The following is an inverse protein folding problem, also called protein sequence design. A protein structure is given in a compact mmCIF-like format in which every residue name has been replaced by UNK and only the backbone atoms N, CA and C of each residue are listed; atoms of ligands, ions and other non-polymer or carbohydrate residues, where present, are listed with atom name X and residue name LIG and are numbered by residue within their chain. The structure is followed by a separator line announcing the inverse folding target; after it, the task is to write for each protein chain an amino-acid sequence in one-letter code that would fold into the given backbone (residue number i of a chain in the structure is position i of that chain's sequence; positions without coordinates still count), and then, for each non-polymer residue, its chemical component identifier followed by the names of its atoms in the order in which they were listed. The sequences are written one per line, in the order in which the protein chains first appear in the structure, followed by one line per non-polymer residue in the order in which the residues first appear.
data_IF_399723031177
#
_entry.id   IF_399723031177
#
_cell.length_a   1.000
_cell.length_b   1.000
_cell.length_c   1.000
_cell.angle_alpha   90.00
_cell.angle_beta   90.00
_cell.angle_gamma   90.00
#
_symmetry.space_group_name_H-M   'P 1'
#
loop_
_entity.id
_entity.type
_entity.pdbx_description
1 polymer ?
#
# COMPACT_ATOMS: atom_id res chain seq x y z
N UNK A 1 -30.33 -3.50 47.51
CA UNK A 1 -29.85 -3.99 46.65
C UNK A 1 -29.96 -3.39 45.17
N UNK A 2 -28.98 -2.79 44.94
CA UNK A 2 -29.42 -2.13 43.20
C UNK A 2 -29.09 -2.83 42.16
N UNK A 3 -29.90 -2.98 42.03
CA UNK A 3 -30.10 -4.20 40.69
C UNK A 3 -29.28 -3.65 39.54
N UNK A 4 -28.42 -4.86 39.06
CA UNK A 4 -27.45 -4.76 37.85
C UNK A 4 -28.32 -4.17 36.51
N UNK A 5 -28.08 -3.29 35.47
CA UNK A 5 -28.33 -3.05 34.42
C UNK A 5 -28.37 -4.30 34.06
N UNK A 6 -28.10 -5.10 33.69
CA UNK A 6 -27.91 -6.29 32.75
C UNK A 6 -29.33 -7.29 33.59
N UNK A 7 -29.53 -6.78 34.78
CA UNK A 7 -30.97 -7.59 34.85
C UNK A 7 -32.42 -6.59 34.38
N UNK A 8 -32.22 -5.46 34.18
CA UNK A 8 -33.08 -4.82 33.52
C UNK A 8 -33.54 -5.06 32.48
N UNK A 9 -32.69 -5.33 31.86
CA UNK A 9 -32.73 -6.46 29.51
C UNK A 9 -33.64 -7.43 30.05
N UNK A 10 -33.49 -8.60 30.71
CA UNK A 10 -34.66 -9.23 31.17
C UNK A 10 -36.29 -9.20 31.33
N UNK A 11 -35.82 -7.87 32.03
CA UNK A 11 -37.22 -7.46 32.37
C UNK A 11 -38.23 -7.13 30.99
N UNK A 12 -37.48 -6.51 29.94
CA UNK A 12 -38.02 -6.04 29.00
C UNK A 12 -38.41 -6.32 27.74
N UNK A 13 -39.94 -6.03 27.44
CA UNK A 13 -40.91 -6.71 26.48
C UNK A 13 -39.76 -7.41 25.06
N UNK A 14 -39.82 -8.65 24.73
CA UNK A 14 -39.41 -9.39 23.75
C UNK A 14 -39.37 -8.35 22.26
N UNK A 15 -40.41 -7.53 22.02
CA UNK A 15 -40.26 -6.36 21.18
C UNK A 15 -39.57 -5.80 20.87
N UNK A 16 -39.24 -5.11 21.94
CA UNK A 16 -37.88 -3.98 22.33
C UNK A 16 -36.63 -4.46 22.72
N UNK A 17 -36.71 -5.55 22.85
CA UNK A 17 -35.08 -6.48 23.10
C UNK A 17 -34.63 -6.58 21.78
N UNK A 18 -35.84 -6.94 20.90
CA UNK A 18 -35.17 -7.31 19.55
C UNK A 18 -34.75 -6.46 18.58
N UNK A 19 -35.92 -5.15 19.15
CA UNK A 19 -35.30 -3.72 18.97
C UNK A 19 -34.23 -3.36 18.78
N UNK A 20 -33.63 -3.11 20.00
CA UNK A 20 -32.35 -2.49 21.03
C UNK A 20 -31.21 -3.78 20.28
N UNK A 21 -31.59 -5.26 20.60
CA UNK A 21 -30.12 -5.88 19.97
C UNK A 21 -30.44 -5.26 18.30
N UNK A 22 -31.09 -5.13 17.39
CA UNK A 22 -30.80 -5.01 15.82
C UNK A 22 -30.10 -3.60 16.17
N UNK A 23 -30.14 -2.18 16.85
CA UNK A 23 -29.99 -1.24 16.51
C UNK A 23 -28.54 -1.51 16.83
N UNK A 24 -28.10 -2.53 18.43
CA UNK A 24 -26.73 -2.56 18.53
C UNK A 24 -26.14 -3.40 17.40
N UNK A 25 -26.45 -4.49 16.49
CA UNK A 25 -26.28 -4.68 15.58
C UNK A 25 -25.61 -3.33 14.46
N UNK A 26 -26.85 -3.19 13.84
CA UNK A 26 -26.67 -1.89 12.99
C UNK A 26 -25.37 -0.63 13.50
N UNK A 27 -25.29 -0.54 14.63
CA UNK A 27 -23.86 0.25 15.16
C UNK A 27 -23.09 -0.04 15.05
N UNK A 28 -22.71 -1.16 15.31
CA UNK A 28 -21.46 -2.25 15.55
C UNK A 28 -20.79 -2.34 14.44
N UNK A 29 -21.54 -2.83 12.88
CA UNK A 29 -21.16 -3.11 11.95
C UNK A 29 -20.50 -1.98 11.40
N UNK A 30 -20.86 -1.00 11.38
CA UNK A 30 -19.97 0.23 10.46
C UNK A 30 -18.29 0.49 11.15
N UNK A 31 -18.48 0.59 12.55
CA UNK A 31 -17.49 0.91 13.26
C UNK A 31 -16.40 -0.56 13.34
N UNK A 32 -17.03 -1.62 13.12
CA UNK A 32 -16.22 -2.89 12.95
C UNK A 32 -15.74 -2.56 11.33
N UNK A 33 -16.38 -2.08 10.14
CA UNK A 33 -15.87 -2.41 9.02
C UNK A 33 -14.36 -0.84 9.05
N UNK A 34 -14.89 0.07 9.60
CA UNK A 34 -13.98 1.05 9.52
C UNK A 34 -12.57 0.72 10.54
N UNK A 35 -12.64 0.13 11.89
CA UNK A 35 -11.84 -0.59 12.40
C UNK A 35 -10.29 -1.27 11.60
N UNK A 36 -11.25 -2.35 11.01
CA UNK A 36 -10.73 -3.21 10.15
C UNK A 36 -9.98 -2.71 8.96
N UNK A 37 -10.56 -1.70 7.90
CA UNK A 37 -9.67 -1.30 6.88
C UNK A 37 -8.37 -0.41 7.67
N UNK A 38 -8.71 0.49 8.14
CA UNK A 38 -7.36 1.30 8.77
C UNK A 38 -6.05 0.67 9.66
N UNK A 39 -6.63 -0.57 10.02
CA UNK A 39 -5.68 -1.49 10.56
C UNK A 39 -5.25 -2.56 9.61
N UNK A 40 -5.77 -2.98 8.46
CA UNK A 40 -5.50 -3.29 7.78
C UNK A 40 -4.11 -2.59 6.51
N UNK A 41 -5.25 -1.44 6.35
CA UNK A 41 -3.92 -0.89 5.63
C UNK A 41 -2.18 -0.34 6.00
N UNK A 42 -2.19 -0.01 7.24
CA UNK A 42 -1.13 0.10 8.38
C UNK A 42 -0.37 -1.34 8.57
N UNK A 43 -1.06 -2.34 8.60
CA UNK A 43 -0.40 -3.91 8.68
C UNK A 43 0.07 -3.95 7.26
N UNK A 44 -0.37 -3.59 6.40
CA UNK A 44 -0.21 -3.38 4.83
C UNK A 44 1.01 -2.82 4.22
N UNK A 45 1.11 -1.62 4.74
CA UNK A 45 2.41 -0.78 4.57
C UNK A 45 3.72 -1.56 5.34
N UNK A 46 3.27 -1.65 6.81
CA UNK A 46 4.17 -2.43 7.68
C UNK A 46 4.71 -3.66 6.77
N UNK A 47 4.20 -4.73 6.39
CA UNK A 47 3.95 -5.93 5.53
C UNK A 47 5.07 -5.58 4.19
N UNK A 48 4.57 -4.53 3.94
CA UNK A 48 5.26 -4.06 2.65
C UNK A 48 6.57 -3.77 2.93
N UNK A 49 7.04 -3.34 4.45
CA UNK A 49 8.16 -2.76 4.18
C UNK A 49 8.72 -3.94 4.66
N UNK A 50 9.01 -4.73 5.63
CA UNK A 50 9.26 -6.15 6.02
C UNK A 50 9.62 -7.22 4.63
N UNK A 51 8.61 -7.24 3.78
CA UNK A 51 8.79 -7.58 2.57
C UNK A 51 10.15 -6.99 1.54
N UNK A 52 10.20 -5.84 1.55
CA UNK A 52 11.26 -5.30 0.39
C UNK A 52 12.37 -5.96 1.24
N UNK A 53 12.34 -5.10 2.81
CA UNK A 53 13.47 -4.84 3.76
C UNK A 53 13.91 -6.47 3.83
N UNK A 54 13.26 -7.68 4.23
CA UNK A 54 14.23 -9.01 3.99
C UNK A 54 14.25 -9.76 2.46
N UNK A 55 13.19 -9.84 1.78
CA UNK A 55 13.55 -10.46 0.38
C UNK A 55 14.65 -9.51 -0.48
N UNK A 56 14.41 -8.56 -0.75
CA UNK A 56 15.26 -7.77 -1.53
C UNK A 56 16.67 -7.30 -0.65
N UNK A 57 16.65 -7.70 0.55
CA UNK A 57 18.21 -7.42 1.06
C UNK A 57 18.89 -7.83 0.70
N UNK A 58 19.18 -8.85 -0.70
CA UNK A 58 20.53 -9.10 -1.48
C UNK A 58 20.95 -8.07 -2.25
N UNK A 59 19.64 -7.32 -2.83
CA UNK A 59 19.81 -6.65 -4.22
C UNK A 59 19.41 -4.80 -3.45
N UNK A 60 20.11 -4.29 -4.48
CA UNK A 60 19.96 -2.30 -4.67
C UNK A 60 18.66 -2.03 -4.89
N UNK A 61 17.86 -1.88 -3.51
CA UNK A 61 16.27 -1.39 -4.65
C UNK A 61 16.40 0.41 -4.27
N UNK A 62 16.30 1.00 -5.46
CA UNK A 62 16.87 2.15 -5.49
C UNK A 62 15.11 3.09 -5.93
N UNK A 63 14.41 2.70 -6.21
CA UNK A 63 12.57 2.98 -5.74
C UNK A 63 11.84 1.77 -5.51
N UNK A 64 11.07 2.45 -4.13
CA UNK A 64 9.94 1.29 -4.02
C UNK A 64 8.56 2.50 -3.67
N UNK A 65 7.60 2.17 -4.92
CA UNK A 65 6.31 2.73 -4.68
C UNK A 65 5.40 1.93 -4.50
N UNK A 66 4.70 1.98 -3.25
CA UNK A 66 3.04 1.06 -3.27
C UNK A 66 1.99 2.25 -3.36
N UNK A 67 1.19 1.83 -4.38
CA UNK A 67 0.12 2.20 -4.98
C UNK A 67 -1.13 1.69 -4.62
N UNK A 68 -1.45 2.31 -3.41
CA UNK A 68 -2.76 1.96 -2.86
C UNK A 68 -3.83 1.82 -3.05
N UNK A 69 -4.67 2.68 -4.23
CA UNK A 69 -5.75 2.64 -5.29
C UNK A 69 -6.10 1.42 -5.75
N UNK A 70 -4.66 1.03 -6.47
CA UNK A 70 -4.57 -0.53 -7.40
C UNK A 70 -3.73 -1.45 -6.49
N UNK A 71 -3.69 -1.38 -5.18
CA UNK A 71 -3.00 -2.56 -4.74
C UNK A 71 -1.88 -3.01 -4.82
N UNK A 72 -0.45 -2.04 -5.62
CA UNK A 72 0.62 -2.20 -6.86
C UNK A 72 1.47 -1.82 -5.83
N UNK A 73 2.52 -2.86 -6.13
CA UNK A 73 4.03 -2.33 -5.16
C UNK A 73 4.88 -2.61 -6.37
N UNK A 74 5.32 -1.38 -7.02
CA UNK A 74 6.63 -0.77 -8.08
C UNK A 74 8.29 -1.07 -7.40
N UNK A 75 9.21 -1.92 -7.41
CA UNK A 75 9.94 -2.12 -6.79
C UNK A 75 11.11 -1.75 -8.08
N UNK A 76 11.84 -0.62 -8.24
CA UNK A 76 13.01 -0.46 -8.94
C UNK A 76 13.84 -1.09 -8.37
N UNK A 77 15.00 -2.25 -8.74
CA UNK A 77 15.82 -2.91 -8.39
C UNK A 77 17.04 -3.13 -9.52
N UNK A 78 18.25 -2.96 -8.86
CA UNK A 78 19.95 -2.85 -9.38
C UNK A 78 20.39 -4.31 -9.69
N UNK A 79 21.00 -4.74 -10.12
CA UNK A 79 21.75 -5.88 -10.30
C UNK A 79 21.67 -6.83 -10.73
N UNK A 80 21.48 -8.12 -10.39
CA UNK A 80 21.60 -9.35 -11.40
C UNK A 80 19.70 -9.42 -11.65
N UNK A 81 19.67 -10.01 -13.29
CA UNK A 81 18.00 -10.18 -13.36
C UNK A 81 17.77 -11.42 -12.40
N UNK A 82 16.73 -10.94 -11.80
CA UNK A 82 15.27 -11.79 -10.61
C UNK A 82 14.96 -12.76 -11.95
N UNK A 83 15.14 -14.21 -12.00
CA UNK A 83 14.83 -14.97 -12.70
C UNK A 83 12.92 -14.86 -12.16
N UNK A 84 12.06 -15.48 -13.65
CA UNK A 84 10.83 -15.85 -13.02
C UNK A 84 10.64 -17.16 -11.51
N UNK A 85 11.26 -18.09 -11.78
CA UNK A 85 10.99 -18.63 -10.62
C UNK A 85 11.45 -18.12 -9.17
N UNK A 86 12.61 -17.25 -9.46
CA UNK A 86 12.78 -16.16 -8.05
C UNK A 86 11.53 -15.74 -7.67
N UNK A 87 10.89 -14.76 -8.82
CA UNK A 87 9.76 -13.84 -8.61
C UNK A 87 8.54 -14.73 -8.40
N UNK A 88 8.30 -16.08 -8.82
CA UNK A 88 6.79 -17.13 -8.19
C UNK A 88 7.05 -17.15 -6.74
N UNK A 89 8.48 -17.40 -5.96
CA UNK A 89 8.68 -17.53 -5.10
C UNK A 89 8.63 -16.06 -4.28
N UNK A 90 8.80 -15.03 -5.21
CA UNK A 90 8.79 -13.74 -4.01
C UNK A 90 7.22 -13.45 -3.69
N UNK A 91 6.66 -14.15 -5.22
CA UNK A 91 4.91 -13.81 -5.04
C UNK A 91 4.44 -14.71 -3.86
N UNK A 92 4.75 -16.63 -3.76
CA UNK A 92 4.40 -17.05 -2.89
C UNK A 92 4.52 -16.25 -1.01
N UNK A 93 5.71 -16.13 -0.97
CA UNK A 93 6.27 -15.12 0.21
C UNK A 93 5.14 -14.00 0.55
N UNK A 94 4.83 -13.11 -0.19
CA UNK A 94 4.01 -12.16 0.25
C UNK A 94 2.92 -12.54 0.92
N UNK A 95 2.44 -13.80 1.47
CA UNK A 95 1.27 -13.92 1.71
C UNK A 95 2.02 -14.40 3.04
N UNK A 96 3.08 -14.55 3.46
CA UNK A 96 3.70 -14.66 4.98
C UNK A 96 3.55 -13.14 5.36
N UNK A 97 3.55 -12.05 4.73
CA UNK A 97 3.74 -10.74 5.36
C UNK A 97 2.41 -9.90 5.23
N UNK A 98 1.34 -10.73 4.87
CA UNK A 98 0.15 -10.46 5.06
C UNK A 98 -0.40 -9.54 3.64
N UNK A 99 0.64 -9.58 2.60
CA UNK A 99 0.51 -8.56 1.64
C UNK A 99 0.07 -9.79 0.34
N UNK A 100 -0.51 -10.41 -0.03
CA UNK A 100 -0.73 -11.79 -0.34
C UNK A 100 -1.63 -10.42 -1.88
N UNK A 101 -2.79 -9.96 -1.23
CA UNK A 101 -3.26 -8.94 -2.48
C UNK A 101 -2.39 -7.80 -2.98
N UNK A 102 -1.15 -7.61 -2.71
CA UNK A 102 -0.65 -6.47 -3.39
C UNK A 102 0.45 -7.44 -4.74
N UNK A 103 -0.13 -6.65 -6.09
CA UNK A 103 0.44 -6.71 -6.91
C UNK A 103 1.87 -6.41 -6.77
N UNK A 104 2.97 -7.05 -6.70
CA UNK A 104 4.12 -6.75 -7.05
C UNK A 104 4.91 -6.95 -8.56
N UNK A 105 5.40 -5.34 -9.34
CA UNK A 105 5.95 -5.24 -10.10
C UNK A 105 7.38 -4.94 -10.16
N UNK A 106 8.27 -5.56 -10.62
CA UNK A 106 9.60 -5.23 -10.52
C UNK A 106 10.52 -5.16 -11.49
N UNK A 107 10.92 -3.66 -11.37
CA UNK A 107 11.43 -2.59 -12.80
C UNK A 107 13.08 -3.16 -12.75
N UNK A 108 13.58 -4.29 -13.37
CA UNK A 108 14.98 -4.37 -13.20
C UNK A 108 15.72 -3.32 -13.99
N UNK A 109 16.84 -2.74 -13.53
CA UNK A 109 18.05 -1.85 -13.85
C UNK A 109 19.39 -2.64 -13.90
N UNK A 110 19.66 -2.75 -14.99
CA UNK A 110 20.85 -3.74 -15.25
C UNK A 110 22.26 -2.99 -14.91
N UNK A 111 23.13 -4.03 -14.55
CA UNK A 111 23.89 -3.62 -13.83
C UNK A 111 25.24 -4.07 -14.65
N UNK A 112 25.57 -3.67 -16.34
CA UNK A 112 25.90 -3.54 -17.26
C UNK A 112 27.49 -3.42 -17.22
N UNK A 113 28.31 -4.01 -16.59
CA UNK A 113 29.49 -3.74 -16.76
C UNK A 113 30.31 -3.41 -17.83
N UNK A 114 29.64 -4.11 -18.35
CA UNK A 114 30.19 -3.92 -20.63
C UNK A 114 28.63 -3.60 -21.07
N UNK A 115 28.11 -2.06 -20.75
CA UNK A 115 26.89 -1.97 -21.66
C UNK A 115 27.49 -2.09 -22.92
N UNK A 116 27.11 -2.57 -23.72
CA UNK A 116 26.76 -2.60 -25.44
C UNK A 116 26.33 -1.00 -25.40
N UNK A 117 26.91 -0.40 -26.52
CA UNK A 117 26.42 1.26 -27.33
C UNK A 117 25.05 1.30 -27.20
N UNK A 118 24.17 0.30 -27.44
CA UNK A 118 22.87 0.41 -27.57
C UNK A 118 21.84 0.83 -26.25
N UNK A 119 22.68 -0.40 -25.47
CA UNK A 119 22.11 -0.61 -24.07
C UNK A 119 22.41 0.45 -23.07
N UNK A 120 23.15 1.09 -23.43
CA UNK A 120 23.77 2.03 -22.65
C UNK A 120 22.95 3.33 -23.09
N UNK A 121 22.20 3.68 -24.31
CA UNK A 121 21.71 4.93 -24.66
C UNK A 121 20.36 4.20 -24.17
N UNK A 122 19.27 3.15 -23.86
CA UNK A 122 18.18 3.36 -23.36
C UNK A 122 18.17 3.33 -21.65
N UNK A 123 19.64 2.64 -21.20
CA UNK A 123 19.55 3.29 -20.10
C UNK A 123 20.13 4.76 -19.25
N UNK A 124 20.29 5.66 -20.32
CA UNK A 124 20.36 7.19 -20.21
C UNK A 124 18.90 7.53 -20.47
N UNK A 125 18.52 7.21 -21.59
CA UNK A 125 16.86 7.59 -21.72
C UNK A 125 16.03 7.34 -21.05
N UNK A 126 16.30 6.16 -20.05
CA UNK A 126 15.14 5.34 -18.75
C UNK A 126 15.49 6.62 -17.74
N UNK A 127 17.03 6.82 -17.95
CA UNK A 127 16.83 7.65 -16.36
C UNK A 127 16.42 9.34 -16.95
N UNK A 128 16.82 9.59 -17.67
CA UNK A 128 16.47 11.23 -18.59
C UNK A 128 14.49 11.28 -18.18
N UNK A 129 14.20 10.22 -18.50
CA UNK A 129 12.81 10.04 -18.70
C UNK A 129 11.92 10.29 -17.64
N UNK A 130 13.03 9.44 -16.41
CA UNK A 130 11.97 9.35 -15.15
C UNK A 130 12.65 10.93 -14.21
N UNK A 131 14.07 11.10 -14.29
CA UNK A 131 14.25 12.70 -14.22
C UNK A 131 13.37 13.75 -14.60
N UNK A 132 12.68 13.59 -15.66
CA UNK A 132 11.54 14.67 -16.46
C UNK A 132 10.59 14.40 -15.85
N UNK A 133 9.97 13.03 -15.49
CA UNK A 133 8.53 12.73 -14.83
C UNK A 133 8.68 13.42 -13.48
N UNK A 134 9.73 13.14 -12.72
CA UNK A 134 9.90 13.91 -11.17
C UNK A 134 10.40 14.72 -11.38
N UNK A 135 10.44 15.92 -12.17
CA UNK A 135 10.32 17.52 -12.22
C UNK A 135 9.37 17.82 -12.30
N UNK A 136 8.37 17.44 -13.89
CA UNK A 136 6.97 17.59 -14.32
C UNK A 136 5.84 17.55 -12.95
N UNK A 137 6.52 16.26 -12.11
CA UNK A 137 5.13 16.44 -10.93
C UNK A 137 5.41 16.72 -10.28
N UNK A 138 6.72 17.78 -9.56
CA UNK A 138 7.52 18.99 -9.01
C UNK A 138 7.15 19.88 -9.44
N UNK A 139 6.91 20.55 -10.33
CA UNK A 139 6.35 21.79 -11.09
C UNK A 139 4.80 21.54 -11.54
N UNK A 140 4.19 20.51 -11.43
CA UNK A 140 2.89 20.49 -11.39
C UNK A 140 1.90 20.91 -9.91
N UNK A 141 2.46 20.48 -8.87
CA UNK A 141 2.50 20.82 -7.28
C UNK A 141 2.61 22.09 -7.35
N UNK A 142 3.54 22.59 -7.77
CA UNK A 142 3.76 24.25 -7.97
C UNK A 142 2.85 25.24 -8.01
N UNK A 143 2.22 24.56 -9.22
CA UNK A 143 0.92 25.39 -9.74
C UNK A 143 -0.45 25.60 -9.26
N UNK A 144 -0.62 24.21 -8.62
CA UNK A 144 -1.46 24.00 -7.49
C UNK A 144 -1.71 24.73 -6.59
N UNK A 145 -0.61 24.97 -5.94
CA UNK A 145 -0.60 25.83 -4.93
C UNK A 145 -0.76 27.62 -5.07
N UNK A 146 -0.01 28.15 -6.29
CA UNK A 146 -0.01 29.34 -6.78
C UNK A 146 -1.94 29.54 -7.05
N UNK A 147 -2.24 28.87 -7.88
CA UNK A 147 -4.15 29.49 -7.66
C UNK A 147 -5.12 28.48 -6.54
N UNK A 148 -4.36 28.30 -5.18
CA UNK A 148 -5.06 28.30 -3.85
C UNK A 148 -5.15 29.57 -3.32
N UNK A 149 -3.95 30.58 -3.52
CA UNK A 149 -3.48 31.38 -2.82
C UNK A 149 -4.09 32.83 -3.61
N UNK A 150 -4.53 32.67 -5.05
CA UNK A 150 -5.35 33.61 -5.77
C UNK A 150 -6.74 33.87 -5.30
N UNK A 151 -7.29 32.70 -4.08
CA UNK A 151 -9.14 33.37 -4.11
C UNK A 151 -8.95 33.41 -2.76
N UNK A 152 -8.07 34.26 -1.96
CA UNK A 152 -8.11 34.54 -0.78
C UNK A 152 -7.87 36.16 -0.60
N UNK A 153 -7.93 36.56 -1.11
CA UNK A 153 -8.16 38.75 -1.02
C UNK A 153 -9.25 39.15 -1.85
#
# INVERSE_FOLDING_TARGET
MRKSPLSSFKELNIKMRIGLISLIVLLILPASYSAVTLTIDQARKEGIKQFVGKEFANHTVINQVYKSRNNELVLTVVGDPISEEELETLHQKQASYGIQSVQLKVNQVHNSTKLDSDSTKEFYETINKYIDQKLSEKDSQKDLVKENEADKD
#
